data_IF_515240030003
#
_entry.id   IF_515240030003
#
_cell.length_a   1.000
_cell.length_b   1.000
_cell.length_c   1.000
_cell.angle_alpha   90.00
_cell.angle_beta   90.00
_cell.angle_gamma   90.00
#
_symmetry.space_group_name_H-M   'P 1'
#
loop_
_entity.id
_entity.type
_entity.pdbx_description
1 polymer ?
#
# COMPACT_ATOMS: atom_id res chain seq x y z
N UNK A 1 11.48 -5.77 -3.36
CA UNK A 1 10.19 -5.62 -4.23
C UNK A 1 10.66 -4.61 -5.13
N UNK A 2 10.92 -4.15 -6.50
CA UNK A 2 11.43 -3.11 -7.68
C UNK A 2 9.79 -2.03 -7.23
N UNK A 3 10.55 -0.64 -6.46
CA UNK A 3 9.19 0.73 -6.94
C UNK A 3 8.25 0.31 -8.60
N UNK A 4 9.19 -0.45 -9.37
CA UNK A 4 8.39 -0.38 -10.88
C UNK A 4 7.70 -1.31 -10.75
N UNK A 5 7.21 -2.12 -10.05
CA UNK A 5 6.51 -2.90 -10.16
C UNK A 5 4.91 -3.07 -9.47
N UNK A 6 5.05 -1.99 -8.28
CA UNK A 6 4.79 -1.30 -7.56
C UNK A 6 3.40 -0.17 -8.68
N UNK A 7 4.33 0.48 -9.42
CA UNK A 7 3.43 1.51 -10.44
C UNK A 7 2.96 0.68 -11.29
N UNK A 8 3.46 -0.03 -11.97
CA UNK A 8 2.67 -1.34 -12.88
C UNK A 8 1.34 -1.59 -12.20
N UNK A 9 0.91 -2.30 -10.91
CA UNK A 9 0.35 -2.84 -10.04
C UNK A 9 -0.95 -1.66 -10.16
N UNK A 10 -0.60 -0.20 -9.69
CA UNK A 10 -1.18 0.54 -9.33
C UNK A 10 -1.96 1.37 -10.85
N UNK A 11 -1.52 1.53 -11.81
CA UNK A 11 -1.31 1.41 -13.36
C UNK A 11 -2.48 0.88 -14.06
N UNK A 12 -2.15 -0.76 -13.69
CA UNK A 12 -3.04 -1.70 -13.80
C UNK A 12 -4.58 -1.86 -13.43
N UNK A 13 -4.53 -1.20 -11.98
CA UNK A 13 -5.77 -0.91 -11.04
C UNK A 13 -6.43 0.10 -11.48
N UNK A 14 -5.95 1.01 -11.85
CA UNK A 14 -6.82 2.20 -12.40
C UNK A 14 -7.19 2.10 -14.19
N UNK A 15 -6.25 1.32 -15.44
CA UNK A 15 -6.77 1.18 -16.25
C UNK A 15 -8.30 -0.08 -16.16
N UNK A 16 -8.13 -1.10 -14.92
CA UNK A 16 -9.17 -1.65 -14.65
C UNK A 16 -10.57 -1.15 -14.09
N UNK A 17 -10.45 0.07 -13.66
CA UNK A 17 -11.63 0.29 -12.55
C UNK A 17 -11.73 1.79 -13.67
N UNK A 18 -11.24 1.80 -14.53
CA UNK A 18 -11.89 3.29 -15.38
C UNK A 18 -11.36 4.28 -14.97
N UNK A 19 -10.30 4.71 -14.16
CA UNK A 19 -9.91 5.50 -13.24
C UNK A 19 -8.83 6.22 -12.95
N UNK A 20 -8.17 7.25 -12.79
CA UNK A 20 -6.97 7.99 -13.05
C UNK A 20 -6.06 7.17 -11.64
N UNK A 21 -4.48 7.05 -11.87
CA UNK A 21 -3.95 6.78 -11.57
C UNK A 21 -3.83 7.22 -10.28
N UNK A 22 -3.89 8.63 -9.92
CA UNK A 22 -3.83 9.79 -8.69
C UNK A 22 -4.83 9.54 -7.97
N UNK A 23 -6.23 9.08 -8.38
CA UNK A 23 -7.41 8.42 -7.56
C UNK A 23 -6.80 6.99 -6.41
N UNK A 24 -6.25 6.45 -7.58
CA UNK A 24 -5.58 4.95 -7.13
C UNK A 24 -4.96 5.08 -5.44
N UNK A 25 -3.87 6.04 -6.01
CA UNK A 25 -3.27 6.66 -5.05
C UNK A 25 -3.62 7.62 -3.69
N UNK A 26 -4.68 8.32 -3.98
CA UNK A 26 -5.30 8.49 -3.12
C UNK A 26 -5.94 8.12 -1.99
N UNK A 27 -7.31 6.86 -2.79
CA UNK A 27 -7.75 5.75 -1.71
C UNK A 27 -7.00 5.11 -1.16
N UNK A 28 -5.81 4.73 -1.98
CA UNK A 28 -4.73 4.16 -1.03
C UNK A 28 -4.63 4.14 0.00
N UNK A 29 -3.87 5.94 -0.34
CA UNK A 29 -3.36 6.49 0.72
C UNK A 29 -4.42 6.74 2.17
N UNK A 30 -5.41 6.79 1.94
CA UNK A 30 -6.96 6.52 3.15
C UNK A 30 -7.17 5.70 4.03
N UNK A 31 -6.67 4.61 2.60
CA UNK A 31 -7.14 3.06 3.57
C UNK A 31 -5.78 2.48 4.79
N UNK A 32 -4.68 3.06 4.23
CA UNK A 32 -3.31 3.00 4.84
C UNK A 32 -3.26 3.60 6.25
N UNK A 33 -3.50 5.05 5.59
CA UNK A 33 -4.12 5.67 6.82
C UNK A 33 -5.03 5.43 8.11
N UNK A 34 -6.13 4.56 7.63
CA UNK A 34 -6.62 4.20 8.66
C UNK A 34 -6.18 2.77 9.07
N UNK A 35 -5.70 2.12 8.69
CA UNK A 35 -5.04 0.66 8.85
C UNK A 35 -3.93 1.20 9.61
N UNK A 36 -3.18 2.40 9.80
CA UNK A 36 -2.02 3.02 11.07
C UNK A 36 -2.71 3.49 11.87
N UNK A 37 -3.67 3.99 12.00
CA UNK A 37 -4.63 4.54 13.08
C UNK A 37 -5.21 3.62 14.02
N UNK A 38 -5.60 2.18 13.06
CA UNK A 38 -6.09 1.05 13.93
C UNK A 38 -5.49 1.05 15.37
N UNK A 39 -5.92 1.20 16.35
CA UNK A 39 -5.10 0.58 17.94
C UNK A 39 -5.06 -0.88 17.69
N UNK A 40 -6.14 -1.72 17.18
CA UNK A 40 -6.55 -3.59 17.73
C UNK A 40 -5.39 -4.00 16.53
N UNK A 41 -5.16 -3.04 15.75
CA UNK A 41 -3.84 -3.95 14.51
C UNK A 41 -2.51 -3.39 14.81
N UNK A 42 -2.45 -2.63 15.27
CA UNK A 42 -1.60 -1.45 15.50
C UNK A 42 0.04 -2.08 15.93
N UNK A 43 0.49 -3.48 16.56
CA UNK A 43 1.35 -4.13 16.39
C UNK A 43 1.42 -4.92 15.42
N UNK A 44 0.53 -5.56 14.59
CA UNK A 44 0.94 -6.56 13.13
C UNK A 44 1.35 -5.40 12.18
N UNK A 45 0.64 -3.75 12.15
CA UNK A 45 1.33 -3.15 11.32
C UNK A 45 2.88 -2.42 11.83
N UNK A 46 3.07 -2.41 12.93
CA UNK A 46 4.48 -1.92 13.41
C UNK A 46 5.51 -3.17 12.90
N UNK A 47 5.00 -4.56 13.22
CA UNK A 47 5.73 -5.48 12.59
C UNK A 47 5.95 -5.62 11.34
N UNK A 48 5.00 -5.03 10.15
CA UNK A 48 5.05 -5.49 9.09
C UNK A 48 6.18 -3.77 7.83
N UNK A 49 5.25 -2.85 8.72
CA UNK A 49 5.78 -1.27 8.08
C UNK A 49 7.46 -0.59 8.84
N UNK A 50 7.36 -0.92 10.46
CA UNK A 50 8.37 -0.38 10.99
C UNK A 50 7.41 0.55 11.99
N UNK A 51 7.59 1.24 13.45
CA UNK A 51 7.22 1.95 14.46
C UNK A 51 6.66 3.53 13.48
N UNK A 52 6.09 3.94 14.19
CA UNK A 52 5.53 5.64 13.67
C UNK A 52 5.62 5.07 11.83
N UNK A 53 5.68 4.25 11.35
CA UNK A 53 6.12 4.39 9.62
C UNK A 53 4.59 4.43 8.79
N UNK A 54 4.57 5.40 7.87
CA UNK A 54 3.00 4.99 7.25
C UNK A 54 4.04 4.95 6.01
N UNK A 55 3.41 4.22 4.92
CA UNK A 55 4.22 3.85 4.25
C UNK A 55 3.64 4.71 2.71
N UNK A 56 4.12 4.88 1.60
CA UNK A 56 3.03 5.16 0.40
C UNK A 56 3.03 4.14 -0.26
N UNK A 57 1.78 4.65 -1.22
CA UNK A 57 1.04 3.12 -1.34
C UNK A 57 1.72 2.20 -2.20
N UNK A 58 2.90 2.93 -3.37
CA UNK A 58 4.25 1.71 -3.74
C UNK A 58 4.98 1.36 -2.73
N UNK A 59 5.31 1.51 -1.77
CA UNK A 59 5.58 0.99 -0.11
C UNK A 59 5.22 0.09 -0.11
N UNK A 60 4.30 0.19 0.39
CA UNK A 60 2.85 -0.79 0.86
C UNK A 60 2.79 -1.81 -0.36
N UNK A 61 2.16 -2.07 -1.40
CA UNK A 61 2.31 -2.77 -2.43
C UNK A 61 3.57 -3.58 -2.43
N UNK A 62 4.57 -2.80 -2.50
CA UNK A 62 6.28 -3.25 -2.25
C UNK A 62 6.71 -4.79 -1.37
N UNK A 63 5.76 -4.25 -0.06
CA UNK A 63 6.45 -4.64 1.43
C UNK A 63 5.54 -6.08 1.45
N UNK A 64 4.31 -5.64 1.40
CA UNK A 64 2.69 -7.02 0.71
C UNK A 64 3.02 -7.61 -0.11
N UNK A 65 3.07 -7.24 -0.72
CA UNK A 65 3.74 -8.00 -2.33
C UNK A 65 4.94 -8.81 -1.93
N UNK A 66 6.02 -8.83 -1.20
CA UNK A 66 7.04 -9.65 -0.72
C UNK A 66 6.57 -10.26 0.50
N UNK A 67 5.94 -10.26 0.95
CA UNK A 67 5.35 -11.17 1.90
C UNK A 67 4.59 -12.09 1.43
N UNK A 68 3.92 -11.98 0.28
CA UNK A 68 2.52 -13.29 -0.59
C UNK A 68 3.46 -13.45 -1.38
N UNK A 69 4.53 -13.44 -2.02
CA UNK A 69 4.99 -13.84 -2.99
C UNK A 69 6.00 -15.61 -2.55
N UNK A 70 6.16 -15.48 -1.46
CA UNK A 70 6.35 -16.50 -0.96
C UNK A 70 6.01 -18.09 -0.90
#
# INVERSE_FOLDING_TARGET
MNRKIARKAIARIAKMEGIKESEVREEMSRAIMEGYKNKETRGNWDAIFGENTIPSPEEFIAVIGGIVAK
#
